data_IF_632129316106
#
_entry.id   IF_632129316106
#
_cell.length_a   1.000
_cell.length_b   1.000
_cell.length_c   1.000
_cell.angle_alpha   90.00
_cell.angle_beta   90.00
_cell.angle_gamma   90.00
#
_symmetry.space_group_name_H-M   'P 1'
#
loop_
_entity.id
_entity.type
_entity.pdbx_description
1 polymer ?
#
# COMPACT_ATOMS: atom_id res chain seq x y z
N UNK A 1 10.04 13.29 2.56
CA UNK A 1 10.52 12.86 3.28
C UNK A 1 9.11 11.62 2.69
N UNK A 2 9.84 10.49 1.81
CA UNK A 2 8.82 9.69 1.24
C UNK A 2 8.28 8.53 2.03
N UNK A 3 7.07 7.88 1.99
CA UNK A 3 6.58 6.94 3.06
C UNK A 3 6.35 5.72 2.20
N UNK A 4 6.47 4.70 3.00
CA UNK A 4 6.74 3.31 2.38
C UNK A 4 5.82 2.62 2.92
N UNK A 5 4.46 2.05 2.00
CA UNK A 5 4.05 1.24 2.68
C UNK A 5 3.79 -0.01 1.16
N UNK A 6 4.89 -1.12 2.29
CA UNK A 6 4.92 -1.93 1.34
C UNK A 6 5.99 -1.93 -0.33
N UNK A 7 7.48 -1.79 -0.25
CA UNK A 7 8.10 -1.70 -1.51
C UNK A 7 8.31 -3.47 -1.84
N UNK A 8 7.89 -4.28 -3.00
CA UNK A 8 8.42 -5.90 -3.00
C UNK A 8 9.85 -5.71 -3.64
N UNK A 9 10.38 -6.35 -4.21
CA UNK A 9 11.79 -6.77 -4.89
C UNK A 9 12.71 -5.82 -5.28
N UNK A 10 11.53 -4.84 -6.13
CA UNK A 10 12.27 -3.47 -6.88
C UNK A 10 13.03 -2.65 -5.82
N UNK A 11 12.82 -2.17 -4.69
CA UNK A 11 13.76 -1.51 -3.66
C UNK A 11 14.95 -1.64 -4.00
N UNK A 12 15.35 -2.50 -3.20
CA UNK A 12 17.13 -2.74 -3.00
C UNK A 12 17.88 -3.08 -3.87
N UNK A 13 17.13 -3.22 -5.60
CA UNK A 13 18.11 -3.33 -6.51
C UNK A 13 17.94 -1.63 -7.35
N UNK A 14 16.66 -1.11 -7.69
CA UNK A 14 16.84 -0.19 -8.11
C UNK A 14 16.55 1.52 -7.67
N UNK A 15 16.44 1.51 -6.37
CA UNK A 15 16.16 2.51 -5.49
C UNK A 15 17.25 2.94 -5.04
N UNK A 16 17.59 2.26 -3.62
CA UNK A 16 18.25 2.26 -2.92
C UNK A 16 19.86 2.98 -3.15
N UNK A 17 20.51 2.21 -4.54
CA UNK A 17 21.72 2.70 -4.79
C UNK A 17 22.25 3.47 -5.25
N UNK A 18 20.02 4.34 -5.71
CA UNK A 18 20.67 5.51 -6.85
C UNK A 18 20.34 6.41 -6.00
N UNK A 19 19.97 6.68 -4.93
CA UNK A 19 18.24 7.31 -4.31
C UNK A 19 18.93 7.49 -2.63
N UNK A 20 19.42 8.52 -1.83
CA UNK A 20 19.59 8.18 -0.63
C UNK A 20 18.14 9.07 -0.45
N UNK A 21 16.91 8.19 0.47
CA UNK A 21 16.42 8.52 1.04
C UNK A 21 15.68 8.15 2.15
N UNK A 22 15.08 9.09 2.62
CA UNK A 22 15.01 8.35 4.22
C UNK A 22 13.51 7.97 4.34
N UNK A 23 13.02 6.63 4.41
CA UNK A 23 11.76 5.92 4.41
C UNK A 23 11.25 5.28 5.92
N UNK A 24 10.09 6.04 5.97
CA UNK A 24 9.12 5.14 6.84
C UNK A 24 8.48 4.20 6.35
N UNK A 25 8.39 2.97 7.13
CA UNK A 25 8.00 2.05 6.81
C UNK A 25 6.69 1.08 7.64
N UNK A 26 5.73 0.94 6.64
CA UNK A 26 4.26 0.55 7.13
C UNK A 26 4.14 -1.14 6.48
N UNK A 27 3.73 -1.96 7.20
CA UNK A 27 3.37 -2.99 6.79
C UNK A 27 1.93 -3.23 6.76
N UNK A 28 1.58 -3.36 5.16
CA UNK A 28 0.45 -3.39 5.42
C UNK A 28 -0.53 -4.80 4.74
N UNK A 29 0.66 -5.36 5.46
CA UNK A 29 -0.07 -6.93 4.80
C UNK A 29 -0.93 -8.03 5.52
N UNK A 30 -1.70 -8.72 5.13
CA UNK A 30 -2.54 -9.29 6.26
C UNK A 30 -2.66 -9.77 6.96
N UNK A 31 -1.72 -10.72 7.41
CA UNK A 31 -1.15 -10.83 8.88
C UNK A 31 -1.30 -9.58 10.00
N UNK A 32 -0.20 -8.88 9.34
CA UNK A 32 0.34 -7.42 10.27
C UNK A 32 -0.90 -6.35 10.73
N UNK A 33 -1.61 -6.19 9.08
CA UNK A 33 -3.26 -5.47 9.73
C UNK A 33 -4.24 -6.44 10.52
N UNK A 34 -4.21 -7.41 10.43
CA UNK A 34 -5.28 -8.07 11.75
C UNK A 34 -4.28 -8.41 12.42
N UNK A 35 -3.32 -8.54 13.15
CA UNK A 35 -2.43 -8.25 14.26
C UNK A 35 -2.57 -7.08 15.06
N UNK A 36 -2.51 -5.91 14.44
CA UNK A 36 -2.68 -4.76 14.74
C UNK A 36 -4.11 -4.10 14.86
N UNK A 37 -5.18 -4.56 14.67
CA UNK A 37 -6.71 -4.58 14.33
C UNK A 37 -6.84 -3.47 13.10
N UNK A 38 -6.30 -3.67 12.10
CA UNK A 38 -5.80 -2.56 11.27
C UNK A 38 -5.62 -1.05 11.46
N UNK A 39 -5.03 -1.09 12.19
CA UNK A 39 -4.59 0.79 12.98
C UNK A 39 -3.30 0.76 12.16
N UNK A 40 -2.66 0.03 11.71
CA UNK A 40 -1.31 0.08 11.15
C UNK A 40 -2.11 0.78 9.23
N UNK A 41 -3.41 0.54 9.11
CA UNK A 41 -3.66 1.33 7.79
C UNK A 41 -3.95 2.56 8.22
N UNK A 42 -4.37 2.66 9.59
CA UNK A 42 -5.07 4.33 9.54
C UNK A 42 -3.29 5.27 9.81
N UNK A 43 -2.56 4.60 10.36
CA UNK A 43 -1.46 5.35 10.80
C UNK A 43 -0.96 5.31 9.39
N UNK A 44 -0.56 4.65 8.54
CA UNK A 44 0.22 4.95 7.63
C UNK A 44 -0.48 5.74 6.61
N UNK A 45 -2.16 5.90 6.85
CA UNK A 45 -2.92 7.44 6.08
C UNK A 45 -2.18 8.71 6.56
N UNK A 46 -2.48 8.00 7.88
CA UNK A 46 -2.18 10.00 8.41
C UNK A 46 -0.35 10.56 8.86
N UNK A 47 0.20 9.32 8.65
CA UNK A 47 1.36 9.06 7.89
C UNK A 47 1.77 10.31 6.62
N UNK A 48 0.95 9.54 5.86
CA UNK A 48 0.86 10.19 4.31
C UNK A 48 0.38 11.81 4.36
N UNK A 49 -0.67 11.96 5.58
CA UNK A 49 -1.11 13.14 5.18
C UNK A 49 0.17 13.84 5.67
N UNK A 50 0.90 13.47 7.23
CA UNK A 50 1.92 14.62 7.72
C UNK A 50 3.85 14.82 6.85
N UNK A 51 3.31 13.87 5.99
CA UNK A 51 5.27 13.82 4.67
C UNK A 51 4.68 14.20 3.53
N UNK A 52 3.21 14.00 3.20
CA UNK A 52 2.14 14.58 1.71
C UNK A 52 3.23 13.47 0.60
N UNK A 53 3.50 12.30 0.61
CA UNK A 53 4.24 11.47 -0.43
C UNK A 53 4.69 10.35 -0.08
N UNK A 54 3.45 9.29 -0.60
CA UNK A 54 3.67 7.54 0.10
C UNK A 54 4.00 6.76 -1.06
N UNK A 55 4.30 5.92 -1.01
CA UNK A 55 3.92 4.25 -2.10
C UNK A 55 3.59 3.09 -1.76
N UNK A 56 2.76 2.87 -2.25
CA UNK A 56 1.94 1.15 -1.72
C UNK A 56 2.11 0.35 -2.48
N UNK A 57 2.23 -0.77 -1.59
CA UNK A 57 1.92 -1.84 -2.68
C UNK A 57 0.68 -2.72 -3.11
N UNK A 58 0.17 -3.41 -3.97
CA UNK A 58 -1.08 -3.99 -3.54
C UNK A 58 -1.43 -4.74 -2.50
N UNK A 59 -2.78 -5.06 -2.02
CA UNK A 59 -2.59 -5.46 -0.95
C UNK A 59 -4.03 -6.50 -1.03
N UNK A 60 -4.18 -7.03 0.07
CA UNK A 60 -5.12 -8.04 -0.23
C UNK A 60 -6.39 -7.76 0.73
N UNK A 61 -7.62 -7.47 0.13
CA UNK A 61 -8.94 -7.09 0.28
C UNK A 61 -9.58 -8.43 0.61
N UNK A 62 -9.50 -9.07 1.82
CA UNK A 62 -10.19 -10.19 2.30
C UNK A 62 -11.66 -10.62 2.15
N UNK A 63 -12.19 -11.64 1.58
CA UNK A 63 -13.39 -11.80 1.40
C UNK A 63 -13.81 -13.88 2.17
N UNK A 64 -14.75 -14.22 2.34
CA UNK A 64 -14.84 -14.99 3.08
C UNK A 64 -13.63 -16.33 3.06
N UNK A 65 -13.38 -16.68 2.14
CA UNK A 65 -12.49 -17.47 1.56
C UNK A 65 -11.00 -17.20 2.07
N UNK A 66 -10.53 -15.97 2.24
CA UNK A 66 -9.40 -15.30 2.86
C UNK A 66 -9.34 -15.39 4.31
N UNK A 67 -10.83 -15.04 5.00
CA UNK A 67 -11.06 -14.98 6.62
C UNK A 67 -10.15 -16.87 6.63
N UNK A 68 -10.93 -17.82 6.15
CA UNK A 68 -10.81 -18.79 6.85
C UNK A 68 -9.33 -19.08 6.54
N UNK A 69 -9.03 -19.17 4.86
CA UNK A 69 -7.26 -19.36 4.42
C UNK A 69 -6.66 -18.89 5.81
N UNK A 70 -6.74 -17.16 6.34
CA UNK A 70 -5.62 -16.83 7.01
C UNK A 70 -6.16 -16.87 8.51
N UNK A 71 -7.26 -17.21 8.95
CA UNK A 71 -7.49 -17.46 10.24
C UNK A 71 -8.18 -16.01 10.97
N UNK A 72 -8.49 -15.42 10.16
CA UNK A 72 -8.27 -13.97 10.09
C UNK A 72 -9.58 -13.74 11.56
N UNK A 73 -9.41 -12.37 12.14
CA UNK A 73 -10.52 -12.28 13.49
C UNK A 73 -11.38 -11.85 12.77
N UNK A 74 -11.86 -11.21 11.79
CA UNK A 74 -12.29 -10.39 10.72
C UNK A 74 -12.06 -10.36 9.54
N UNK A 75 -13.15 -9.96 8.57
CA UNK A 75 -13.21 -9.52 7.43
C UNK A 75 -12.95 -8.02 7.17
N UNK A 76 -11.43 -7.51 7.06
CA UNK A 76 -11.46 -6.61 7.16
C UNK A 76 -11.72 -5.31 5.88
N UNK A 77 -12.01 -3.92 6.00
CA UNK A 77 -11.85 -3.09 5.11
C UNK A 77 -10.63 -3.31 4.30
N UNK A 78 -10.80 -2.54 2.78
CA UNK A 78 -9.67 -2.31 2.12
C UNK A 78 -8.86 -1.42 2.19
N UNK A 79 -7.42 -1.76 2.55
CA UNK A 79 -6.60 -0.64 2.73
C UNK A 79 -6.79 0.68 1.93
N UNK A 80 -6.94 0.15 0.66
CA UNK A 80 -7.38 1.13 -0.48
C UNK A 80 -8.35 2.18 -0.22
N UNK A 81 -9.41 1.73 0.53
CA UNK A 81 -10.24 2.62 0.66
C UNK A 81 -10.49 3.42 1.96
N UNK A 82 -9.87 2.52 3.36
CA UNK A 82 -9.46 3.60 4.36
C UNK A 82 -8.72 4.90 4.21
N UNK A 83 -7.47 4.50 3.62
CA UNK A 83 -6.60 5.39 3.32
C UNK A 83 -6.85 6.65 2.16
N UNK A 84 -7.66 6.00 1.43
CA UNK A 84 -8.48 7.06 0.29
C UNK A 84 -9.66 8.37 1.14
N UNK A 85 -10.31 7.17 1.81
CA UNK A 85 -11.53 8.00 2.72
C UNK A 85 -10.21 8.81 3.92
N UNK A 86 -9.66 8.85 4.27
CA UNK A 86 -8.68 9.54 5.25
C UNK A 86 -7.59 10.87 4.73
N UNK A 87 -7.03 10.37 3.16
CA UNK A 87 -6.35 11.54 2.63
C UNK A 87 -7.43 12.68 1.37
N UNK A 88 -8.81 12.01 1.07
CA UNK A 88 -10.02 12.71 0.53
C UNK A 88 -9.25 13.26 -0.68
N UNK A 89 -9.22 12.44 -1.69
CA UNK A 89 -8.40 12.36 -2.60
C UNK A 89 -8.73 12.13 -3.74
N UNK A 90 -9.28 12.37 -4.85
CA UNK A 90 -9.05 11.62 -6.41
C UNK A 90 -7.87 10.43 -6.51
N UNK A 91 -8.32 9.60 -7.24
CA UNK A 91 -7.68 8.50 -8.13
C UNK A 91 -7.45 8.83 -9.41
N UNK A 92 -6.22 9.23 -9.94
CA UNK A 92 -5.97 9.72 -11.69
C UNK A 92 -5.20 7.87 -11.87
N UNK A 93 -5.62 7.60 -13.13
CA UNK A 93 -5.49 6.67 -13.59
C UNK A 93 -4.59 6.63 -15.07
N UNK A 94 -3.22 6.49 -15.56
CA UNK A 94 -2.57 6.04 -16.61
C UNK A 94 -1.88 5.02 -17.00
N UNK A 95 -2.33 5.07 -18.35
CA UNK A 95 -1.63 3.66 -19.28
C UNK A 95 -0.05 3.99 -19.30
N UNK A 96 0.45 3.14 -18.91
CA UNK A 96 2.31 2.92 -19.59
C UNK A 96 2.23 2.86 -21.00
N UNK A 97 2.38 3.32 -21.49
CA UNK A 97 2.76 3.22 -23.36
C UNK A 97 4.11 2.54 -23.41
N UNK A 98 3.98 1.65 -24.16
CA UNK A 98 5.17 1.21 -24.70
C UNK A 98 5.46 1.34 -26.38
N UNK A 99 6.06 1.68 -27.36
CA UNK A 99 6.00 1.74 -28.66
C UNK A 99 5.77 0.09 -29.91
N UNK A 100 6.54 -0.57 -28.71
CA UNK A 100 6.28 -2.05 -29.14
C UNK A 100 5.21 -2.84 -28.95
N UNK A 101 3.73 -2.36 -28.23
CA UNK A 101 2.77 -3.37 -27.64
C UNK A 101 1.67 -2.16 -28.45
N UNK A 102 1.29 -2.37 -29.17
CA UNK A 102 0.14 -2.32 -29.92
C UNK A 102 -1.74 -1.78 -28.82
N UNK A 103 -1.90 -0.83 -28.92
CA UNK A 103 -3.06 -0.60 -28.28
C UNK A 103 -4.17 -1.00 -28.96
N UNK A 104 -5.10 -1.74 -28.36
CA UNK A 104 -6.12 -2.28 -28.09
C UNK A 104 -7.50 -1.15 -28.31
#
# INVERSE_FOLDING_TARGET
MLQRMVLGPCHPTLILPNVDVQLKYFDLGLPHRDKTDDQVTIDSALATQKYSVAVKCATITPDEARVEEFKLKKMWKSPNGTIRNILGGTVFREPIICKNIPRL
#
